data_IF_732779524624
#
_entry.id   IF_732779524624
#
_cell.length_a   1.000
_cell.length_b   1.000
_cell.length_c   1.000
_cell.angle_alpha   90.00
_cell.angle_beta   90.00
_cell.angle_gamma   90.00
#
_symmetry.space_group_name_H-M   'P 1'
#
loop_
_entity.id
_entity.type
_entity.pdbx_description
1 polymer ?
#
# COMPACT_ATOMS: atom_id res chain seq x y z
N UNK A 1 12.24 -30.52 19.81
CA UNK A 1 11.96 -29.08 20.29
C UNK A 1 10.74 -28.82 20.09
N UNK A 2 9.91 -28.04 20.79
CA UNK A 2 8.67 -27.62 20.40
C UNK A 2 8.22 -26.62 20.52
N UNK A 3 8.22 -26.12 19.22
CA UNK A 3 8.16 -24.69 18.78
C UNK A 3 7.44 -23.78 19.53
N UNK A 4 7.52 -22.84 20.35
CA UNK A 4 7.00 -21.61 21.17
C UNK A 4 5.91 -20.59 20.02
N UNK A 5 5.28 -21.18 19.46
CA UNK A 5 3.88 -20.34 18.87
C UNK A 5 3.54 -19.53 19.87
N UNK A 6 4.16 -18.40 20.05
CA UNK A 6 4.01 -17.54 21.37
C UNK A 6 2.21 -16.86 20.60
N UNK A 7 0.99 -17.28 20.03
CA UNK A 7 0.41 -16.33 20.10
C UNK A 7 0.31 -14.96 21.27
N UNK A 8 1.28 -14.03 20.23
CA UNK A 8 1.07 -12.72 20.73
C UNK A 8 -0.12 -12.02 20.44
N UNK A 9 -1.19 -12.19 21.17
CA UNK A 9 -2.70 -11.24 21.12
C UNK A 9 -1.99 -10.30 21.13
N UNK A 10 -1.89 -9.54 19.98
CA UNK A 10 -0.97 -8.17 20.07
C UNK A 10 -1.88 -6.92 20.18
N UNK A 11 -1.60 -6.37 21.57
CA UNK A 11 -2.13 -4.98 21.54
C UNK A 11 -2.63 -4.19 20.92
N UNK A 12 -3.73 -3.88 20.86
CA UNK A 12 -4.59 -2.81 20.03
C UNK A 12 -4.21 -1.47 20.41
N UNK A 13 -3.47 -0.65 19.26
CA UNK A 13 -3.18 0.28 19.97
C UNK A 13 -4.29 1.54 19.89
N UNK A 14 -4.72 2.49 20.23
CA UNK A 14 -5.72 3.70 20.54
C UNK A 14 -5.16 4.66 19.48
N UNK A 15 -6.87 4.71 18.25
CA UNK A 15 -6.02 6.46 17.43
C UNK A 15 -5.79 7.70 18.29
N UNK A 16 -4.60 8.24 17.77
CA UNK A 16 -4.81 9.23 18.17
C UNK A 16 -6.13 10.72 18.00
N UNK A 17 -6.53 11.49 19.20
CA UNK A 17 -7.46 12.47 19.19
C UNK A 17 -7.64 12.87 17.37
N UNK A 18 -6.27 12.85 17.09
CA UNK A 18 -6.32 14.12 15.39
C UNK A 18 -4.99 12.93 14.72
N UNK A 19 -4.76 13.00 13.51
CA UNK A 19 -4.04 12.68 12.48
C UNK A 19 -2.90 12.88 13.10
N UNK A 20 -1.74 12.23 13.30
CA UNK A 20 -0.54 12.57 13.56
C UNK A 20 0.63 11.48 13.55
N UNK A 21 1.78 11.79 13.05
CA UNK A 21 2.87 10.43 12.93
C UNK A 21 3.29 9.74 14.36
N UNK A 22 3.04 8.81 13.98
CA UNK A 22 3.10 8.13 15.30
C UNK A 22 4.35 6.96 15.04
N UNK A 23 5.07 6.00 15.95
CA UNK A 23 6.01 5.35 15.93
C UNK A 23 5.63 4.13 15.13
N UNK A 24 6.80 3.45 13.89
CA UNK A 24 6.40 2.56 12.86
C UNK A 24 5.38 3.13 11.61
N UNK A 25 5.02 4.37 12.07
CA UNK A 25 4.61 5.03 10.98
C UNK A 25 5.41 5.90 10.37
N UNK A 26 5.82 6.38 8.87
CA UNK A 26 6.57 7.28 8.42
C UNK A 26 6.75 8.39 7.51
N UNK A 27 4.72 8.80 8.02
CA UNK A 27 4.33 9.78 7.33
C UNK A 27 3.05 10.23 8.14
N UNK A 28 2.43 11.28 8.10
CA UNK A 28 1.90 12.18 8.93
C UNK A 28 -0.01 12.69 8.23
N UNK A 29 -0.92 11.36 7.87
CA UNK A 29 -1.80 11.79 7.03
C UNK A 29 -2.87 13.37 7.71
N UNK A 30 -2.91 14.04 6.53
CA UNK A 30 -3.95 15.06 7.33
C UNK A 30 -5.25 14.75 7.55
N UNK A 31 -6.19 15.11 8.28
CA UNK A 31 -7.70 15.23 8.35
C UNK A 31 -8.16 15.20 6.89
N UNK A 32 -7.94 16.29 6.07
CA UNK A 32 -8.61 16.94 4.75
C UNK A 32 -8.32 14.98 3.86
N UNK A 33 -7.13 15.11 4.03
CA UNK A 33 -6.39 13.90 3.03
C UNK A 33 -7.33 12.34 3.48
N UNK A 34 -7.25 12.28 4.99
CA UNK A 34 -8.15 10.86 4.94
C UNK A 34 -9.76 11.35 4.21
N UNK A 35 -10.12 12.40 4.70
CA UNK A 35 -11.47 13.10 4.01
C UNK A 35 -11.97 12.41 2.38
N UNK A 36 -10.80 13.03 1.51
CA UNK A 36 -11.02 12.59 0.32
C UNK A 36 -10.55 11.63 0.24
N UNK A 37 -9.41 10.47 0.73
CA UNK A 37 -9.18 9.16 1.04
C UNK A 37 -10.07 8.41 0.93
N UNK A 38 -11.01 8.53 1.86
CA UNK A 38 -12.26 7.97 2.07
C UNK A 38 -13.42 7.71 1.40
N UNK A 39 -13.66 8.91 0.66
CA UNK A 39 -14.59 9.39 -0.17
C UNK A 39 -14.05 8.45 -1.56
N UNK A 40 -13.38 8.59 -2.14
CA UNK A 40 -12.34 8.08 -3.21
C UNK A 40 -12.32 6.37 -3.04
N UNK A 41 -12.57 6.01 -1.85
CA UNK A 41 -12.66 4.58 -1.17
C UNK A 41 -14.21 3.91 -1.42
N UNK A 42 -15.33 5.22 -0.83
CA UNK A 42 -16.12 5.00 -0.78
C UNK A 42 -17.56 3.79 -1.63
N UNK A 43 -17.40 2.74 -0.65
CA UNK A 43 -18.44 1.75 -0.97
C UNK A 43 -17.49 0.63 -2.36
N UNK A 44 -16.13 1.05 -1.72
CA UNK A 44 -15.59 -0.06 -1.93
C UNK A 44 -14.72 -0.97 -1.25
N UNK A 45 -14.49 -2.68 -1.74
CA UNK A 45 -13.82 -3.65 -1.25
C UNK A 45 -12.22 -2.79 -1.40
N UNK A 46 -11.18 -2.69 -0.11
CA UNK A 46 -10.08 -2.18 -0.30
C UNK A 46 -9.30 -3.24 0.10
N UNK A 47 -8.13 -3.80 -0.82
CA UNK A 47 -7.12 -4.47 0.16
C UNK A 47 -5.98 -3.71 -0.12
N UNK A 48 -5.51 -3.18 1.11
CA UNK A 48 -4.58 -2.96 1.70
C UNK A 48 -3.01 -3.55 1.57
N UNK A 49 -2.54 -3.40 1.23
CA UNK A 49 -0.72 -4.15 1.05
C UNK A 49 0.60 -3.05 1.56
N UNK A 50 1.25 -3.45 2.28
CA UNK A 50 2.31 -2.86 2.92
C UNK A 50 1.70 -1.83 4.14
N UNK A 51 0.32 -2.85 5.21
CA UNK A 51 -0.17 -2.33 5.72
C UNK A 51 0.26 -1.75 7.11
N UNK A 52 1.70 -1.93 7.41
CA UNK A 52 2.12 -1.83 8.42
C UNK A 52 1.56 -2.40 9.34
N UNK A 53 1.46 -0.99 10.81
CA UNK A 53 0.34 -1.71 12.18
C UNK A 53 -0.96 -1.22 11.82
N UNK A 54 -1.37 -0.86 10.36
CA UNK A 54 -2.86 -0.62 10.15
C UNK A 54 -3.27 0.68 10.62
N UNK A 55 -2.44 1.21 10.88
CA UNK A 55 -2.45 2.67 11.42
C UNK A 55 -3.69 3.80 10.25
N UNK A 56 -3.14 3.56 8.75
CA UNK A 56 -4.16 4.38 7.52
C UNK A 56 -5.38 3.61 7.65
N UNK A 57 -5.52 2.22 7.63
CA UNK A 57 -6.96 1.15 7.83
C UNK A 57 -7.81 1.72 9.01
N UNK A 58 -7.09 2.02 10.22
CA UNK A 58 -7.66 2.35 11.34
C UNK A 58 -8.60 3.08 11.25
N UNK A 59 -8.07 4.76 10.46
CA UNK A 59 -8.17 5.86 9.94
C UNK A 59 -9.36 5.64 9.36
N UNK A 60 -9.30 4.99 8.18
CA UNK A 60 -10.34 4.69 7.54
C UNK A 60 -11.53 4.00 7.67
N UNK A 61 -11.18 3.20 8.65
CA UNK A 61 -12.18 2.55 9.21
C UNK A 61 -13.21 3.58 10.08
N UNK A 62 -12.73 4.56 10.49
CA UNK A 62 -13.72 5.49 11.47
C UNK A 62 -14.26 6.41 10.02
N UNK A 63 -14.06 6.07 9.31
CA UNK A 63 -14.66 6.76 7.50
C UNK A 63 -15.91 6.10 6.93
N UNK A 64 -16.05 4.55 7.88
CA UNK A 64 -16.93 3.58 6.90
C UNK A 64 -15.77 2.95 5.61
N UNK A 65 -14.89 3.17 5.54
CA UNK A 65 -14.33 2.42 4.49
C UNK A 65 -13.69 0.84 5.04
N UNK A 66 -14.13 -0.23 4.33
CA UNK A 66 -13.98 -1.33 3.95
C UNK A 66 -12.58 -1.75 4.03
N UNK A 67 -11.77 -1.92 4.60
CA UNK A 67 -10.43 -2.61 4.56
C UNK A 67 -10.04 -3.89 4.87
N UNK A 68 -9.17 -4.35 3.94
CA UNK A 68 -8.56 -5.68 4.76
C UNK A 68 -7.33 -4.81 4.50
N UNK A 69 -6.55 -4.59 5.55
CA UNK A 69 -4.95 -4.73 5.76
C UNK A 69 -4.35 -5.82 5.61
N UNK A 70 -3.29 -5.90 4.97
CA UNK A 70 -1.96 -6.65 4.69
C UNK A 70 -0.68 -6.22 4.70
N UNK A 71 0.08 -7.05 5.73
CA UNK A 71 1.54 -6.85 6.01
C UNK A 71 2.06 -8.29 6.18
N UNK A 72 3.74 -7.99 5.75
CA UNK A 72 4.71 -9.23 6.44
C UNK A 72 5.27 -8.48 7.63
N UNK A 73 5.16 -9.43 8.58
CA UNK A 73 5.11 -8.48 9.78
C UNK A 73 6.64 -9.10 10.34
N UNK A 74 7.51 -9.64 9.17
CA UNK A 74 8.98 -9.78 9.76
C UNK A 74 9.65 -8.01 9.40
N UNK A 75 8.99 -7.43 8.64
CA UNK A 75 9.59 -5.93 8.57
C UNK A 75 10.07 -5.38 10.35
N UNK A 76 11.51 -5.13 10.51
CA UNK A 76 10.83 -4.99 11.75
C UNK A 76 10.78 -3.45 12.03
N UNK A 77 11.04 -2.70 10.69
CA UNK A 77 11.37 -1.01 10.44
C UNK A 77 9.89 -0.41 10.60
N UNK A 78 8.65 -1.29 10.60
CA UNK A 78 7.36 -1.23 11.25
C UNK A 78 6.64 -0.83 12.56
N UNK A 79 7.66 -1.59 13.48
CA UNK A 79 7.76 -1.90 14.77
C UNK A 79 6.63 -2.80 15.18
N UNK A 80 6.56 -3.68 14.81
CA UNK A 80 5.04 -4.87 14.78
C UNK A 80 4.98 -4.95 16.46
N UNK A 81 6.11 -5.25 17.63
CA UNK A 81 6.00 -5.34 18.35
C UNK A 81 5.19 -4.18 19.30
N UNK A 82 5.09 -3.25 19.16
CA UNK A 82 4.51 -2.44 19.64
C UNK A 82 2.65 -2.14 19.43
N UNK A 83 2.35 -3.26 18.84
CA UNK A 83 0.82 -3.74 18.53
C UNK A 83 0.67 -2.77 17.62
N UNK A 84 -0.99 -3.00 17.03
CA UNK A 84 -1.40 -2.49 16.19
C UNK A 84 -2.88 -2.01 16.05
N UNK A 85 -3.26 -0.66 15.02
CA UNK A 85 -4.14 0.46 15.13
C UNK A 85 -5.64 -0.23 14.85
N UNK A 86 -5.43 -1.55 13.70
CA UNK A 86 -6.16 -2.70 12.93
C UNK A 86 -5.40 -4.02 13.21
N UNK A 87 -6.83 -4.42 12.65
CA UNK A 87 -6.52 -5.91 12.94
C UNK A 87 -5.95 -5.94 11.22
N UNK A 88 -4.50 -6.05 10.99
CA UNK A 88 -3.93 -6.49 9.83
C UNK A 88 -3.09 -8.16 10.04
N UNK A 89 -3.70 -8.14 8.73
CA UNK A 89 -3.51 -9.84 8.52
C UNK A 89 -1.77 -10.43 7.75
N UNK A 90 -1.07 -11.08 8.65
CA UNK A 90 0.22 -11.45 8.25
C UNK A 90 0.46 -12.10 6.75
N UNK A 91 0.50 -11.37 5.64
CA UNK A 91 0.54 -12.06 4.33
C UNK A 91 1.16 -11.10 3.35
N UNK A 92 1.95 -11.46 3.04
CA UNK A 92 2.87 -10.57 1.72
C UNK A 92 2.09 -9.91 0.94
N UNK A 93 2.59 -8.77 0.10
CA UNK A 93 1.54 -8.31 -1.06
C UNK A 93 1.45 -9.02 -2.08
N UNK A 94 2.10 -10.14 -2.96
CA UNK A 94 1.54 -11.11 -4.05
C UNK A 94 0.68 -11.57 -3.54
N UNK A 95 1.37 -12.20 -2.16
CA UNK A 95 -0.05 -13.29 -1.53
C UNK A 95 -1.44 -12.76 -1.26
N UNK A 96 -1.18 -11.66 -0.56
CA UNK A 96 -2.39 -10.85 -0.82
C UNK A 96 -3.03 -10.58 -1.31
N UNK A 97 -2.64 -10.20 -2.61
CA UNK A 97 -3.11 -9.85 -3.97
C UNK A 97 -4.10 -10.93 -4.75
N UNK A 98 -3.27 -12.37 -4.56
CA UNK A 98 -3.62 -13.55 -5.22
C UNK A 98 -4.98 -13.97 -4.89
N UNK A 99 -4.62 -13.83 -3.41
CA UNK A 99 -5.88 -14.56 -2.18
C UNK A 99 -7.27 -13.84 -2.21
N UNK A 100 -7.14 -12.47 -2.62
CA UNK A 100 -7.84 -11.71 -1.94
C UNK A 100 -8.33 -10.44 -3.08
N UNK A 101 -7.06 -11.14 -4.04
CA UNK A 101 -7.38 -9.49 -5.07
C UNK A 101 -9.09 -9.57 -6.24
N UNK A 102 -9.54 -10.62 -6.43
CA UNK A 102 -10.95 -10.77 -6.63
C UNK A 102 -11.82 -10.75 -6.60
N UNK A 103 -11.82 -10.14 -4.74
CA UNK A 103 -12.39 -10.15 -3.90
C UNK A 103 -12.60 -8.12 -3.02
N UNK A 104 -11.38 -7.51 -4.17
CA UNK A 104 -11.41 -6.07 -3.95
C UNK A 104 -11.38 -5.47 -5.01
N UNK A 105 -12.30 -4.27 -5.14
CA UNK A 105 -12.31 -3.12 -5.73
C UNK A 105 -11.37 -2.59 -5.87
N UNK A 106 -10.30 -2.04 -4.88
CA UNK A 106 -9.55 -1.06 -4.89
C UNK A 106 -8.47 -2.44 -4.62
N UNK A 107 -6.69 -1.75 -5.04
CA UNK A 107 -5.44 -2.03 -4.34
C UNK A 107 -5.08 -0.53 -3.78
N UNK A 108 -4.85 -0.82 -2.72
CA UNK A 108 -4.16 0.46 -1.92
C UNK A 108 -2.75 0.03 -1.25
N UNK A 109 -2.18 1.04 -1.68
CA UNK A 109 -0.55 0.94 -1.22
C UNK A 109 -0.10 2.31 -0.78
N UNK A 110 0.59 1.66 0.52
CA UNK A 110 0.99 3.38 1.45
C UNK A 110 2.03 2.69 1.85
N UNK A 111 3.32 3.67 1.48
CA UNK A 111 4.25 3.63 1.72
C UNK A 111 5.25 2.26 1.83
N UNK A 112 5.22 1.73 0.48
CA UNK A 112 6.10 0.15 0.41
C UNK A 112 7.52 0.43 0.38
N UNK A 113 8.11 -0.59 0.94
CA UNK A 113 9.41 -0.58 0.85
C UNK A 113 10.03 -0.65 -0.64
N UNK A 114 11.54 -0.16 -1.07
CA UNK A 114 11.76 -0.32 -2.20
C UNK A 114 12.15 -1.38 -3.21
N UNK A 115 11.44 -2.44 -3.07
CA UNK A 115 11.14 -3.60 -4.07
C UNK A 115 10.42 -4.02 -5.09
N UNK A 116 10.81 -4.89 -5.72
CA UNK A 116 9.68 -5.00 -6.94
C UNK A 116 8.38 -5.81 -6.29
N UNK A 117 7.90 -6.03 -4.85
CA UNK A 117 7.38 -6.48 -4.61
C UNK A 117 5.80 -5.74 -5.00
N UNK A 118 6.00 -4.38 -5.20
CA UNK A 118 4.45 -3.60 -5.32
C UNK A 118 4.16 -4.02 -7.19
N UNK A 119 5.16 -4.32 -7.71
CA UNK A 119 4.92 -4.11 -9.17
C UNK A 119 4.51 -5.89 -9.40
N UNK A 120 5.14 -7.12 -8.79
CA UNK A 120 4.95 -7.71 -8.81
C UNK A 120 3.04 -8.14 -8.28
N UNK A 121 2.74 -7.40 -7.28
CA UNK A 121 1.57 -7.28 -6.85
C UNK A 121 0.81 -6.56 -7.88
N UNK A 122 0.93 -5.76 -8.63
CA UNK A 122 0.34 -5.15 -9.71
C UNK A 122 -0.30 -6.02 -10.68
N UNK A 123 0.78 -6.29 -11.14
CA UNK A 123 0.61 -7.34 -12.20
C UNK A 123 -0.24 -8.80 -11.90
N UNK A 124 -0.24 -9.68 -10.80
CA UNK A 124 -1.45 -10.26 -10.36
C UNK A 124 -2.87 -9.45 -10.07
N UNK A 125 -2.34 -8.14 -9.89
CA UNK A 125 -3.99 -7.19 -9.50
C UNK A 125 -4.55 -7.33 -10.85
N UNK A 126 -3.86 -7.48 -12.13
CA UNK A 126 -4.66 -6.78 -13.33
C UNK A 126 -4.45 -5.28 -13.76
N UNK A 127 -4.56 -5.01 -14.68
CA UNK A 127 -4.84 -3.45 -15.68
C UNK A 127 -6.28 -2.97 -15.19
N UNK A 128 -7.33 -3.81 -14.80
CA UNK A 128 -8.80 -3.62 -14.78
C UNK A 128 -9.38 -2.70 -13.84
N UNK A 129 -8.70 -2.81 -12.65
CA UNK A 129 -8.85 -2.09 -11.47
C UNK A 129 -7.70 -1.41 -10.70
N UNK A 130 -8.49 -0.13 -10.41
CA UNK A 130 -7.57 1.00 -9.71
C UNK A 130 -6.54 0.39 -9.59
N UNK A 131 -5.48 1.03 -8.56
CA UNK A 131 -4.55 1.13 -7.57
C UNK A 131 -4.60 2.39 -7.52
N UNK A 132 -4.79 2.74 -5.99
CA UNK A 132 -4.48 3.96 -5.32
C UNK A 132 -3.14 3.98 -4.30
N UNK A 133 -2.06 4.04 -5.00
CA UNK A 133 -0.88 4.93 -4.36
C UNK A 133 -0.45 6.13 -3.36
N UNK A 134 0.15 5.55 -2.39
CA UNK A 134 0.73 6.63 -1.25
C UNK A 134 2.11 6.40 -0.99
N UNK A 135 2.88 7.65 -1.29
CA UNK A 135 4.16 7.66 -0.63
C UNK A 135 5.10 8.14 -2.09
N UNK A 136 6.59 8.04 -1.86
CA UNK A 136 7.45 8.61 -2.55
C UNK A 136 7.07 8.36 -3.91
N UNK A 137 7.57 9.45 -4.87
CA UNK A 137 7.24 8.93 -6.75
C UNK A 137 8.22 8.98 -7.30
N UNK A 138 8.84 7.98 -8.05
CA UNK A 138 10.55 8.49 -9.32
C UNK A 138 9.88 9.10 -10.21
N UNK A 139 10.18 9.94 -10.73
CA UNK A 139 9.92 11.19 -11.60
C UNK A 139 11.52 11.70 -12.26
N UNK A 140 11.67 10.74 -13.44
CA UNK A 140 12.69 10.71 -14.53
C UNK A 140 12.94 12.43 -15.00
N UNK A 141 12.00 12.69 -15.31
CA UNK A 141 12.05 14.31 -16.03
C UNK A 141 13.12 15.00 -14.95
N UNK A 142 12.36 14.57 -13.97
CA UNK A 142 12.70 15.65 -12.91
C UNK A 142 14.25 15.40 -12.37
N UNK A 143 14.72 14.23 -12.41
CA UNK A 143 16.44 13.47 -11.63
C UNK A 143 15.46 13.35 -10.52
N UNK A 144 14.71 12.59 -10.20
CA UNK A 144 14.55 12.61 -8.84
C UNK A 144 13.93 10.93 -8.88
N UNK A 145 14.81 10.11 -7.65
CA UNK A 145 14.42 8.73 -7.63
C UNK A 145 13.93 8.75 -6.03
N UNK A 146 12.81 7.72 -6.13
CA UNK A 146 12.29 7.64 -4.51
C UNK A 146 12.47 6.37 -3.72
N UNK A 147 12.43 6.64 -2.71
CA UNK A 147 12.41 5.78 -1.72
C UNK A 147 10.94 5.05 -1.34
N UNK A 148 10.54 4.82 -2.24
CA UNK A 148 8.98 3.71 -1.80
C UNK A 148 8.81 3.09 -3.35
N UNK A 149 8.45 1.94 -3.49
CA UNK A 149 8.51 0.66 -4.55
C UNK A 149 9.88 0.61 -5.12
N UNK A 150 9.63 0.21 -6.93
CA UNK A 150 10.56 0.30 -7.48
C UNK A 150 10.53 1.33 -8.27
N UNK A 151 11.70 1.47 -9.30
CA UNK A 151 11.34 2.34 -10.20
C UNK A 151 10.90 1.58 -11.78
N UNK A 152 10.72 0.00 -11.14
CA UNK A 152 10.09 -0.23 -12.67
C UNK A 152 8.44 -0.68 -12.26
N UNK A 153 8.12 -0.45 -11.37
CA UNK A 153 6.23 -0.36 -11.16
C UNK A 153 6.34 1.27 -11.62
N UNK A 154 7.03 2.56 -10.74
CA UNK A 154 6.56 3.47 -11.77
C UNK A 154 6.82 3.69 -12.83
N UNK A 155 7.57 3.25 -14.27
CA UNK A 155 7.73 2.76 -15.25
C UNK A 155 6.20 2.12 -15.68
N UNK A 156 5.56 1.65 -14.90
CA UNK A 156 5.03 0.20 -15.35
C UNK A 156 2.99 0.80 -15.05
N UNK A 157 2.77 1.57 -14.43
CA UNK A 157 1.36 2.15 -14.14
C UNK A 157 1.70 3.74 -14.28
N UNK A 158 0.43 3.81 -15.05
CA UNK A 158 -0.41 5.49 -15.85
C UNK A 158 -1.00 5.96 -14.20
N UNK A 159 -0.25 6.97 -14.07
CA UNK A 159 -1.10 8.02 -13.04
C UNK A 159 -2.63 8.39 -13.85
N UNK A 160 -3.62 8.13 -13.16
CA UNK A 160 -5.16 9.16 -13.80
C UNK A 160 -5.51 9.61 -13.19
N UNK A 161 -5.22 10.10 -11.73
CA UNK A 161 -5.60 10.87 -10.73
C UNK A 161 -4.72 11.32 -9.67
N UNK A 162 -4.27 12.70 -9.29
CA UNK A 162 -3.52 13.17 -7.90
C UNK A 162 -4.72 13.59 -6.92
N UNK A 163 -4.80 12.72 -5.97
CA UNK A 163 -5.62 12.69 -5.07
C UNK A 163 -5.11 14.48 -3.89
N UNK A 164 -5.77 15.67 -4.22
CA UNK A 164 -5.28 16.90 -4.13
C UNK A 164 -4.98 17.59 -2.78
N UNK A 165 -5.76 17.04 -1.63
CA UNK A 165 -5.77 17.23 -0.08
C UNK A 165 -4.39 16.66 0.26
N UNK A 166 -3.44 15.60 -0.10
CA UNK A 166 -2.47 15.13 0.13
C UNK A 166 -1.42 16.37 0.45
N UNK A 167 -0.98 16.37 1.51
CA UNK A 167 0.31 17.79 1.84
C UNK A 167 1.83 16.63 1.97
N UNK A 168 2.27 16.33 1.37
CA UNK A 168 3.65 15.72 1.48
C UNK A 168 4.91 17.33 1.18
N UNK A 169 6.42 16.23 1.00
CA UNK A 169 7.30 16.60 0.54
C UNK A 169 6.73 16.75 -0.96
N UNK A 170 8.44 17.75 -1.96
CA UNK A 170 8.58 17.55 -3.26
C UNK A 170 8.39 16.37 -4.16
N UNK A 171 8.43 14.93 -3.04
CA UNK A 171 8.69 13.14 -3.68
C UNK A 171 7.41 12.83 -3.78
N UNK A 172 6.41 13.23 -2.64
CA UNK A 172 5.17 12.27 -2.18
C UNK A 172 4.23 12.65 -3.41
N UNK A 173 3.72 11.25 -3.87
CA UNK A 173 2.12 11.63 -3.61
C UNK A 173 1.20 10.63 -3.32
N UNK A 174 -0.32 11.04 -3.66
CA UNK A 174 -1.27 10.17 -3.20
C UNK A 174 -2.04 10.01 -4.64
N UNK A 175 -1.68 8.82 -5.34
CA UNK A 175 -2.37 9.11 -6.54
C UNK A 175 -3.53 8.05 -7.17
N UNK A 176 -4.60 8.05 -8.02
CA UNK A 176 -5.42 6.69 -8.60
C UNK A 176 -4.49 7.02 -9.95
N UNK A 177 -3.52 5.04 -9.75
CA UNK A 177 -3.11 4.49 -11.10
C UNK A 177 -3.77 3.81 -11.14
N UNK A 178 -2.81 2.92 -12.85
CA UNK A 178 -3.58 1.69 -13.49
C UNK A 178 -2.67 1.22 -13.82
N UNK A 179 -2.52 0.00 -13.83
CA UNK A 179 -1.07 -0.84 -14.43
C UNK A 179 -1.48 -0.63 -16.00
N UNK A 180 -0.07 -0.29 -16.63
CA UNK A 180 -0.11 0.01 -18.15
C UNK A 180 1.28 -0.54 -18.32
N UNK A 181 1.12 -1.51 -19.01
CA UNK A 181 2.68 -2.37 -19.47
C UNK A 181 2.34 -1.86 -20.92
N UNK A 182 1.93 -1.38 -21.38
CA UNK A 182 1.66 -0.90 -23.01
C UNK A 182 1.93 0.69 -23.04
N UNK A 183 1.47 1.25 -22.09
CA UNK A 183 1.14 2.73 -22.54
C UNK A 183 2.69 3.69 -22.05
N UNK A 184 4.03 3.26 -21.88
CA UNK A 184 4.87 3.29 -21.47
C UNK A 184 6.08 3.14 -22.25
N UNK A 185 6.13 3.05 -23.62
CA UNK A 185 6.55 2.65 -24.78
C UNK A 185 8.23 1.61 -24.34
N UNK A 186 7.48 1.18 -23.41
CA UNK A 186 8.51 0.22 -22.59
C UNK A 186 8.53 -1.07 -22.55
N UNK A 187 8.66 -2.01 -23.73
CA UNK A 187 8.55 -3.22 -24.05
C UNK A 187 9.68 -3.81 -22.57
N UNK A 188 8.96 -4.21 -21.29
CA UNK A 188 9.79 -4.57 -20.41
C UNK A 188 9.41 -6.44 -20.41
N UNK A 189 10.00 -7.40 -20.68
CA UNK A 189 9.36 -8.80 -20.57
C UNK A 189 9.06 -9.07 -19.61
N UNK A 190 7.80 -9.36 -19.55
CA UNK A 190 7.08 -9.38 -18.16
C UNK A 190 7.37 -10.77 -17.25
N UNK A 191 7.41 -12.42 -18.77
CA UNK A 191 8.06 -12.97 -18.18
C UNK A 191 8.96 -13.14 -17.04
N UNK A 192 9.96 -12.14 -16.55
CA UNK A 192 10.51 -12.17 -15.65
C UNK A 192 9.82 -12.15 -14.34
N UNK A 193 8.68 -11.90 -14.28
CA UNK A 193 7.78 -11.51 -12.86
C UNK A 193 6.72 -12.55 -13.08
N UNK A 194 7.08 -13.73 -13.99
CA UNK A 194 6.12 -14.71 -13.50
C UNK A 194 6.50 -15.55 -12.66
N UNK A 195 5.77 -16.11 -11.92
CA UNK A 195 5.89 -16.62 -10.28
C UNK A 195 6.98 -18.06 -10.78
N UNK A 196 8.18 -18.25 -10.42
CA UNK A 196 8.75 -19.65 -10.44
C UNK A 196 7.61 -20.54 -10.85
N UNK A 197 8.21 -21.39 -11.66
CA UNK A 197 7.63 -22.95 -11.94
C UNK A 197 7.07 -23.68 -10.69
N UNK A 198 5.78 -24.24 -10.00
CA UNK A 198 6.27 -25.08 -8.65
C UNK A 198 6.80 -26.55 -8.99
#
# INVERSE_FOLDING_TARGET
>A
MQELYIERESAFLALPDTPKRVLGCYWSPSHAFLQELATQLAGKRVLEIFAGHGYLAAWLATFGVSVRPTTALSNAEDRHSLGFYHHVEDLGAVDAVKRYGAQADILLVCWPSVTNEVLRAAYHWGQDKPIVYIGEWTDRSKNQLAGCASDMFFDMVAQKKVLQSYRGNSYEVAAVCQLDPEGAGKRIDMRQFAPAPF
#
